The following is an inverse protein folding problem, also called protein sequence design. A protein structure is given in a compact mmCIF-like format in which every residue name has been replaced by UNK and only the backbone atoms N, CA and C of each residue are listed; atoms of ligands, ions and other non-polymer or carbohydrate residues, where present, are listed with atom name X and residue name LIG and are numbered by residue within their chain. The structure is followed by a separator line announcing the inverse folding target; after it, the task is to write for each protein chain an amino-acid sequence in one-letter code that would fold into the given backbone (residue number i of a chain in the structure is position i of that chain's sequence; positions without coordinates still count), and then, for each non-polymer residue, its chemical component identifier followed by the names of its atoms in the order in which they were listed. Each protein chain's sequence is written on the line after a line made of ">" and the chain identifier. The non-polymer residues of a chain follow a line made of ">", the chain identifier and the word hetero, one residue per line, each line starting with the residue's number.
data_IF_644077497796
#
_entry.id   IF_644077497796
#
_cell.length_a   1.000
_cell.length_b   1.000
_cell.length_c   1.000
_cell.angle_alpha   90.00
_cell.angle_beta   90.00
_cell.angle_gamma   90.00
#
_symmetry.space_group_name_H-M   'P 1'
#
loop_
_entity.id
_entity.type
_entity.pdbx_description
1 polymer ?
#
# COMPACT_ATOMS: atom_id res chain seq x y z
N UNK A 1 -57.38 -18.10 -19.68
CA UNK A 1 -56.03 -18.29 -20.69
C UNK A 1 -55.52 -17.25 -20.22
N UNK A 2 -54.25 -16.46 -20.05
CA UNK A 2 -53.39 -15.65 -20.61
C UNK A 2 -51.90 -15.49 -19.20
N UNK A 3 -51.10 -16.22 -19.57
CA UNK A 3 -49.88 -15.73 -19.05
C UNK A 3 -49.19 -14.93 -19.37
N UNK A 4 -48.62 -13.91 -18.06
CA UNK A 4 -47.67 -13.29 -18.90
C UNK A 4 -46.37 -13.24 -19.08
N UNK A 5 -45.47 -12.91 -20.36
CA UNK A 5 -44.11 -13.81 -20.25
C UNK A 5 -43.01 -12.94 -19.25
N UNK A 6 -42.18 -14.12 -19.41
CA UNK A 6 -40.72 -13.35 -18.39
C UNK A 6 -40.12 -13.03 -18.80
N UNK A 7 -38.82 -11.86 -18.52
CA UNK A 7 -37.85 -10.98 -19.52
C UNK A 7 -36.87 -11.90 -19.78
N UNK A 8 -36.67 -11.62 -21.11
CA UNK A 8 -35.40 -12.32 -21.29
C UNK A 8 -33.94 -11.83 -21.20
N UNK A 9 -33.07 -12.92 -20.94
CA UNK A 9 -31.92 -12.66 -20.70
C UNK A 9 -30.81 -12.10 -21.81
N UNK A 10 -30.18 -11.19 -22.05
CA UNK A 10 -29.35 -10.15 -22.27
C UNK A 10 -28.27 -10.75 -22.62
N UNK A 11 -27.56 -10.90 -23.98
CA UNK A 11 -26.28 -11.89 -24.09
C UNK A 11 -25.30 -10.74 -24.13
N UNK A 12 -24.45 -10.87 -23.01
CA UNK A 12 -23.18 -9.55 -23.08
C UNK A 12 -22.14 -10.10 -24.30
N UNK A 13 -21.65 -9.06 -25.40
CA UNK A 13 -20.64 -9.47 -26.62
C UNK A 13 -19.19 -10.27 -26.05
N UNK A 14 -18.91 -11.26 -26.06
CA UNK A 14 -17.59 -11.67 -25.97
C UNK A 14 -16.43 -10.46 -26.40
N UNK A 15 -15.91 -10.39 -25.89
CA UNK A 15 -14.42 -9.50 -26.31
C UNK A 15 -13.21 -10.35 -26.15
N UNK A 16 -12.72 -10.61 -27.67
CA UNK A 16 -11.55 -11.14 -27.50
C UNK A 16 -9.98 -10.43 -26.67
N UNK A 17 -9.28 -11.03 -26.52
CA UNK A 17 -8.63 -10.85 -25.69
C UNK A 17 -7.39 -10.53 -26.35
N UNK A 18 -6.60 -8.97 -26.60
CA UNK A 18 -5.60 -8.40 -27.34
C UNK A 18 -4.43 -8.82 -27.12
N UNK A 19 -3.99 -9.22 -28.06
CA UNK A 19 -2.50 -10.26 -28.78
C UNK A 19 -1.52 -8.49 -28.90
N UNK A 20 -0.52 -8.43 -27.87
CA UNK A 20 0.53 -7.38 -28.44
C UNK A 20 1.46 -7.70 -29.18
N UNK A 21 1.32 -6.67 -30.26
CA UNK A 21 1.62 -6.65 -31.47
C UNK A 21 3.41 -6.61 -31.20
N UNK A 22 4.15 -7.61 -31.68
CA UNK A 22 5.51 -7.26 -31.84
C UNK A 22 6.04 -6.17 -32.49
N UNK A 23 7.12 -5.81 -32.16
CA UNK A 23 7.36 -4.50 -32.76
C UNK A 23 8.84 -5.12 -33.54
N UNK A 24 8.36 -5.12 -34.60
CA UNK A 24 9.41 -5.34 -35.75
C UNK A 24 10.91 -4.48 -36.29
N UNK A 25 11.74 -4.43 -35.42
CA UNK A 25 12.50 -3.18 -35.88
C UNK A 25 13.68 -3.61 -36.99
N UNK A 26 13.35 -3.43 -38.10
CA UNK A 26 13.70 -3.70 -39.26
C UNK A 26 15.63 -3.55 -38.83
N UNK A 27 16.32 -4.06 -39.22
CA UNK A 27 18.07 -3.96 -39.44
C UNK A 27 18.29 -3.92 -40.48
N UNK A 28 18.04 -2.18 -40.80
CA UNK A 28 19.22 -1.62 -42.30
C UNK A 28 20.65 -2.13 -42.19
N UNK A 29 20.33 -3.27 -42.78
CA UNK A 29 21.98 -3.52 -43.26
C UNK A 29 22.42 -2.35 -44.37
N UNK A 30 23.56 -1.22 -44.17
CA UNK A 30 24.48 -0.87 -45.41
C UNK A 30 25.37 -1.63 -45.33
N UNK A 31 26.11 -1.66 -47.10
CA UNK A 31 27.21 -2.63 -47.11
C UNK A 31 28.08 -1.69 -47.20
N UNK A 32 29.04 -2.38 -46.58
CA UNK A 32 30.97 -2.05 -46.14
C UNK A 32 31.25 -2.49 -47.61
N UNK A 33 31.92 -1.12 -48.45
CA UNK A 33 32.86 -2.09 -49.73
C UNK A 33 34.19 -2.14 -49.27
N UNK A 34 35.03 -3.57 -49.24
CA UNK A 34 36.49 -3.07 -49.06
C UNK A 34 37.65 -2.78 -49.68
N UNK A 35 38.41 -2.17 -48.99
CA UNK A 35 39.60 -1.92 -49.52
C UNK A 35 41.02 -3.18 -48.73
N UNK A 36 41.66 -3.48 -49.61
CA UNK A 36 42.57 -4.97 -49.60
C UNK A 36 43.80 -4.47 -48.72
N UNK A 37 43.85 -5.47 -47.51
CA UNK A 37 45.29 -6.34 -47.69
C UNK A 37 46.00 -5.42 -47.01
N UNK A 38 47.36 -5.30 -46.62
CA UNK A 38 47.84 -6.79 -45.62
C UNK A 38 48.24 -6.22 -44.13
N UNK A 39 48.85 -7.10 -42.78
CA UNK A 39 49.49 -8.13 -42.89
C UNK A 39 49.23 -8.88 -41.46
N UNK A 40 49.53 -9.80 -40.98
CA UNK A 40 49.90 -10.49 -39.48
C UNK A 40 50.71 -9.96 -38.76
N UNK A 41 50.04 -9.73 -37.93
CA UNK A 41 51.21 -10.10 -36.48
C UNK A 41 50.06 -10.84 -35.43
N UNK A 42 50.30 -11.97 -34.91
CA UNK A 42 50.00 -12.65 -34.23
C UNK A 42 50.68 -12.30 -32.47
N UNK A 43 50.79 -11.54 -31.50
CA UNK A 43 50.90 -11.07 -30.30
C UNK A 43 50.09 -10.68 -29.22
N UNK A 44 49.59 -12.31 -28.64
CA UNK A 44 48.59 -12.34 -27.55
C UNK A 44 49.58 -11.46 -26.59
N UNK A 45 48.75 -10.25 -25.69
CA UNK A 45 49.32 -9.82 -24.41
C UNK A 45 48.02 -9.07 -24.46
N UNK A 46 47.11 -9.58 -22.96
CA UNK A 46 45.84 -9.16 -22.70
C UNK A 46 45.70 -7.97 -21.89
N UNK A 47 45.43 -6.79 -22.47
CA UNK A 47 45.24 -5.74 -21.18
C UNK A 47 43.87 -5.80 -22.10
N UNK A 48 43.31 -6.11 -20.51
CA UNK A 48 41.72 -5.76 -19.97
C UNK A 48 41.92 -5.09 -19.31
N UNK A 49 41.01 -3.89 -19.81
CA UNK A 49 41.10 -2.41 -19.09
C UNK A 49 39.94 -1.79 -20.02
N UNK A 50 38.94 -1.95 -19.39
CA UNK A 50 37.13 -0.31 -19.34
C UNK A 50 36.71 -1.17 -20.02
N UNK A 51 35.24 -1.45 -20.16
CA UNK A 51 34.07 -0.85 -19.82
C UNK A 51 33.05 -1.71 -18.54
N UNK A 52 32.26 -1.41 -18.10
CA UNK A 52 31.62 -1.62 -16.93
C UNK A 52 30.41 -2.98 -17.90
N UNK A 53 30.58 -4.40 -17.33
CA UNK A 53 29.57 -4.62 -17.87
C UNK A 53 28.38 -4.02 -16.85
N UNK A 54 27.68 -3.74 -17.73
CA UNK A 54 25.86 -3.89 -16.92
C UNK A 54 25.61 -4.09 -15.44
N UNK A 55 25.63 -3.01 -14.93
CA UNK A 55 24.95 -3.03 -13.59
C UNK A 55 23.54 -2.60 -14.01
N UNK A 56 22.95 -3.64 -15.05
CA UNK A 56 21.21 -3.56 -14.95
C UNK A 56 21.29 -3.42 -13.64
N UNK A 57 20.53 -2.52 -13.27
CA UNK A 57 19.87 -2.43 -11.32
C UNK A 57 18.39 -3.54 -11.89
N UNK A 58 18.95 -4.14 -11.04
CA UNK A 58 17.86 -5.10 -10.63
C UNK A 58 18.13 -5.71 -9.17
N UNK A 59 18.65 -4.84 -8.42
CA UNK A 59 18.65 -5.34 -6.80
C UNK A 59 16.93 -5.45 -6.47
N UNK A 60 16.58 -6.62 -7.40
CA UNK A 60 15.19 -7.09 -7.26
C UNK A 60 15.95 -7.27 -5.39
N UNK A 61 15.43 -6.47 -4.13
CA UNK A 61 15.69 -6.92 -3.37
C UNK A 61 15.20 -8.23 -2.48
N UNK A 62 15.56 -9.58 -2.61
CA UNK A 62 14.89 -10.69 -1.92
C UNK A 62 13.81 -9.85 -1.07
N UNK A 63 14.53 -9.43 -0.25
CA UNK A 63 13.97 -8.75 1.35
C UNK A 63 12.67 -7.67 0.83
N UNK A 64 12.70 -7.18 -0.21
CA UNK A 64 11.77 -6.42 -0.16
C UNK A 64 10.20 -6.60 -0.32
N UNK A 65 10.06 -8.24 0.14
CA UNK A 65 8.84 -8.48 0.51
C UNK A 65 8.22 -8.99 1.70
N UNK A 66 9.29 -9.13 2.81
CA UNK A 66 9.87 -9.60 3.96
C UNK A 66 10.11 -7.95 4.88
N UNK A 67 10.15 -8.76 6.20
CA UNK A 67 9.72 -7.75 7.09
C UNK A 67 11.33 -7.28 7.95
N UNK A 68 12.25 -7.70 7.12
CA UNK A 68 13.98 -7.55 7.01
C UNK A 68 14.28 -6.04 6.65
N UNK A 69 14.71 -5.49 7.85
CA UNK A 69 15.09 -3.97 7.39
C UNK A 69 13.84 -2.77 7.52
N UNK A 70 12.98 -3.09 7.80
CA UNK A 70 11.60 -2.47 8.34
C UNK A 70 11.41 -1.18 8.89
N UNK A 71 12.65 -1.92 9.90
CA UNK A 71 12.52 -0.37 11.63
C UNK A 71 12.89 0.36 11.18
N UNK A 72 13.72 0.98 10.09
CA UNK A 72 13.57 2.80 10.34
C UNK A 72 12.27 3.83 9.59
N UNK A 73 11.26 2.26 8.71
CA UNK A 73 10.35 2.85 8.09
C UNK A 73 9.08 2.79 9.21
N UNK A 74 9.00 1.65 10.46
CA UNK A 74 8.00 1.69 11.35
C UNK A 74 8.38 2.59 12.29
N UNK A 75 9.41 2.85 12.30
CA UNK A 75 9.90 4.22 13.01
C UNK A 75 9.52 5.52 12.95
N UNK A 76 9.75 5.77 11.06
CA UNK A 76 8.86 6.73 10.79
C UNK A 76 7.69 6.81 10.74
N UNK A 77 6.65 6.12 10.67
CA UNK A 77 4.76 5.87 10.42
C UNK A 77 4.72 5.59 12.21
N UNK A 78 5.64 5.23 12.86
CA UNK A 78 4.74 5.38 14.50
C UNK A 78 5.30 6.91 15.30
N UNK A 79 6.04 7.52 14.40
CA UNK A 79 6.27 9.28 14.64
C UNK A 79 5.00 10.16 14.33
N UNK A 80 4.03 9.46 13.59
CA UNK A 80 3.21 10.09 12.76
C UNK A 80 2.07 11.24 13.47
N UNK A 81 2.60 12.69 13.19
CA UNK A 81 1.64 13.33 14.68
C UNK A 81 0.13 13.06 14.29
N UNK A 82 -0.48 12.43 13.47
CA UNK A 82 -1.62 12.01 13.77
C UNK A 82 -2.41 10.71 14.62
N UNK A 83 -1.54 10.02 15.26
CA UNK A 83 -1.24 9.00 15.90
C UNK A 83 -1.55 9.44 17.51
N UNK A 84 -1.17 10.52 17.24
CA UNK A 84 -1.02 11.54 18.87
C UNK A 84 -2.29 12.27 18.75
N UNK A 85 -2.40 12.76 17.47
CA UNK A 85 -4.27 13.75 17.76
C UNK A 85 -5.43 12.98 18.15
N UNK A 86 -5.43 13.47 19.34
CA UNK A 86 -7.18 13.21 19.68
C UNK A 86 -7.70 14.08 20.17
N UNK A 87 -9.31 13.42 19.90
CA UNK A 87 -10.72 14.48 20.67
C UNK A 87 -10.22 14.81 22.05
N UNK A 88 -10.34 15.71 22.66
CA UNK A 88 -10.38 16.39 24.15
C UNK A 88 -10.59 15.55 25.12
N UNK A 89 -11.85 14.52 24.75
CA UNK A 89 -12.15 13.23 26.17
C UNK A 89 -11.80 12.48 25.77
N UNK A 90 -10.42 11.61 24.52
CA UNK A 90 -9.65 10.08 24.36
C UNK A 90 -9.00 10.65 25.35
N UNK A 91 -8.40 9.44 25.57
CA UNK A 91 -7.26 8.79 26.80
C UNK A 91 -6.45 7.60 26.60
N UNK A 92 -5.41 7.03 26.30
CA UNK A 92 -5.11 5.44 25.78
C UNK A 92 -5.76 4.40 26.87
N UNK A 93 -5.97 3.84 26.55
CA UNK A 93 -6.52 2.53 27.36
C UNK A 93 -5.09 2.19 28.62
N UNK A 94 -5.20 2.06 29.42
CA UNK A 94 -4.39 1.20 30.29
C UNK A 94 -3.52 0.17 29.37
N UNK A 95 -2.39 -0.15 29.62
CA UNK A 95 -1.90 -1.04 29.17
C UNK A 95 -1.49 -0.71 27.67
N UNK A 96 -2.27 -0.10 27.11
CA UNK A 96 -1.72 0.35 25.67
C UNK A 96 -1.87 2.26 24.91
N UNK A 97 -1.07 2.04 26.21
CA UNK A 97 0.08 3.81 26.07
C UNK A 97 0.70 4.30 24.95
N UNK A 98 0.97 3.32 23.96
CA UNK A 98 2.43 3.73 22.91
C UNK A 98 1.70 3.60 22.01
N UNK A 99 2.52 3.80 20.88
CA UNK A 99 2.27 3.30 19.53
C UNK A 99 2.42 2.27 19.01
N UNK A 100 1.79 1.32 18.77
CA UNK A 100 2.14 -0.01 18.70
C UNK A 100 2.76 -0.12 16.99
N UNK A 101 3.49 -1.01 16.75
CA UNK A 101 4.28 -1.04 15.40
C UNK A 101 4.45 -2.48 14.91
N UNK A 102 3.99 -2.91 13.83
CA UNK A 102 4.52 -4.46 13.43
C UNK A 102 4.34 -4.54 12.07
N UNK A 103 5.06 -5.75 11.49
CA UNK A 103 5.27 -5.81 9.83
C UNK A 103 4.74 -7.49 9.81
N UNK A 104 3.84 -7.79 8.83
CA UNK A 104 3.52 -8.71 8.76
C UNK A 104 3.77 -9.36 7.30
N UNK A 105 4.42 -10.40 7.20
CA UNK A 105 5.14 -10.64 5.90
C UNK A 105 4.65 -12.32 5.60
N UNK A 106 3.34 -13.05 6.58
CA UNK A 106 2.71 -14.63 6.47
C UNK A 106 1.82 -14.36 5.05
N UNK A 107 1.82 -13.91 4.66
CA UNK A 107 0.44 -13.42 3.45
C UNK A 107 1.45 -13.66 2.22
N UNK A 108 0.73 -14.33 1.07
CA UNK A 108 1.24 -13.92 -0.14
C UNK A 108 0.87 -12.86 -0.97
N UNK A 109 2.46 -12.29 -0.46
CA UNK A 109 2.21 -10.34 -0.82
C UNK A 109 3.42 -10.21 -0.54
N UNK A 110 3.19 -9.10 -0.96
CA UNK A 110 4.46 -8.14 -0.16
C UNK A 110 4.40 -7.85 1.56
N UNK A 111 4.98 -7.66 2.23
CA UNK A 111 5.38 -7.47 3.87
C UNK A 111 4.48 -5.95 3.93
N UNK A 112 2.92 -6.27 5.00
CA UNK A 112 2.30 -5.25 5.10
C UNK A 112 2.78 -4.54 6.67
N UNK A 113 3.10 -3.52 6.37
CA UNK A 113 4.09 -2.21 7.74
C UNK A 113 3.06 -1.81 8.67
N UNK A 114 2.21 -1.24 9.79
CA UNK A 114 1.66 -0.96 10.55
C UNK A 114 2.22 -0.37 11.73
N UNK A 115 1.31 1.05 11.73
CA UNK A 115 1.73 1.67 13.34
C UNK A 115 -0.13 1.89 13.88
N UNK A 116 -0.04 1.92 14.68
CA UNK A 116 -1.07 1.64 15.26
C UNK A 116 -1.43 2.38 17.00
N UNK A 117 -2.51 3.01 17.17
CA UNK A 117 -2.54 3.74 18.44
C UNK A 117 -4.53 3.62 18.94
N UNK A 118 -4.50 2.93 20.25
CA UNK A 118 -5.91 2.82 20.60
C UNK A 118 -6.20 4.32 21.63
N UNK A 119 -7.55 4.47 21.73
CA UNK A 119 -7.93 5.54 22.76
C UNK A 119 -9.44 5.06 23.03
N UNK A 120 -9.73 5.52 24.32
CA UNK A 120 -11.33 5.49 24.90
C UNK A 120 -11.43 6.89 24.70
N UNK A 121 -12.51 7.17 24.62
CA UNK A 121 -13.77 8.26 24.52
C UNK A 121 -15.06 8.17 25.09
N UNK A 122 -15.20 9.36 25.66
CA UNK A 122 -16.75 9.20 26.50
C UNK A 122 -17.71 10.00 25.25
N UNK A 123 -17.22 10.67 24.02
CA UNK A 123 -17.46 10.86 22.72
C UNK A 123 -18.29 10.00 22.39
N UNK A 124 -19.01 10.17 21.54
CA UNK A 124 -20.00 9.62 20.29
C UNK A 124 -19.16 8.99 19.06
N UNK A 125 -19.14 8.06 18.42
CA UNK A 125 -18.56 7.22 17.18
C UNK A 125 -18.46 8.82 16.18
N UNK A 126 -19.71 9.36 16.14
CA UNK A 126 -19.95 10.34 14.83
C UNK A 126 -18.91 11.87 15.01
N UNK A 127 -18.78 12.04 16.42
CA UNK A 127 -18.35 12.94 16.90
C UNK A 127 -16.32 12.76 16.75
N UNK A 128 -16.05 11.83 16.84
CA UNK A 128 -14.96 10.84 16.92
C UNK A 128 -14.07 11.00 15.46
N UNK A 129 -15.25 10.78 14.50
CA UNK A 129 -14.70 10.49 13.05
C UNK A 129 -14.97 12.39 12.78
N UNK A 130 -15.69 13.40 12.79
CA UNK A 130 -16.15 14.33 12.84
C UNK A 130 -14.31 14.97 13.49
N UNK A 131 -14.22 14.43 13.92
CA UNK A 131 -12.79 14.97 14.58
C UNK A 131 -11.40 14.79 13.42
N UNK A 132 -11.47 13.55 12.68
CA UNK A 132 -10.46 12.90 12.79
C UNK A 132 -11.04 13.13 10.87
N UNK A 133 -11.48 13.68 10.21
CA UNK A 133 -12.11 14.13 8.98
C UNK A 133 -11.52 15.64 9.18
N UNK A 134 -11.16 16.34 10.53
CA UNK A 134 -10.97 17.51 10.29
C UNK A 134 -9.05 17.40 10.37
N UNK A 135 -8.84 16.58 11.37
CA UNK A 135 -7.53 16.55 11.95
C UNK A 135 -6.47 15.71 10.83
N UNK A 136 -7.12 15.11 10.10
CA UNK A 136 -6.42 14.45 8.79
C UNK A 136 -6.07 15.07 7.75
N UNK A 137 -7.34 15.74 7.05
CA UNK A 137 -7.16 16.78 6.27
C UNK A 137 -6.03 18.06 7.07
N UNK A 138 -6.12 18.28 7.80
CA UNK A 138 -5.25 19.62 8.46
C UNK A 138 -4.11 19.03 8.09
N UNK A 139 -3.62 17.48 8.57
CA UNK A 139 -2.43 16.84 8.22
C UNK A 139 -1.66 16.29 6.90
N UNK A 140 -2.97 16.87 5.64
CA UNK A 140 -2.61 17.04 4.18
C UNK A 140 -2.93 15.05 3.93
N UNK A 141 -3.74 14.77 4.72
CA UNK A 141 -4.43 13.16 4.33
C UNK A 141 -5.85 13.01 3.55
N UNK A 142 -5.69 12.57 2.74
CA UNK A 142 -7.15 12.67 1.35
C UNK A 142 -8.30 11.84 2.25
N UNK A 143 -9.19 11.65 2.17
CA UNK A 143 -10.34 10.99 2.43
C UNK A 143 -10.78 10.03 1.51
N UNK A 144 -10.44 9.10 1.38
CA UNK A 144 -10.90 8.24 0.16
C UNK A 144 -12.85 7.78 0.59
N UNK A 145 -13.02 8.99 -0.78
CA UNK A 145 -14.42 8.97 -0.78
C UNK A 145 -15.57 8.13 -1.30
N UNK A 146 -14.23 7.05 -2.69
CA UNK A 146 -14.54 5.67 -3.00
C UNK A 146 -14.79 4.45 -1.93
N UNK A 147 -15.41 5.11 -0.76
CA UNK A 147 -16.00 4.20 0.15
C UNK A 147 -17.69 3.75 -0.80
N UNK A 148 -17.55 3.10 -2.24
CA UNK A 148 -18.76 2.75 -2.33
C UNK A 148 -19.20 1.77 -1.28
N UNK A 149 -20.91 1.48 -0.91
CA UNK A 149 -21.27 1.35 0.31
C UNK A 149 -21.07 -0.76 -0.54
N UNK A 150 -20.56 -1.12 -1.57
CA UNK A 150 -20.64 -2.29 -2.23
C UNK A 150 -18.80 -3.09 -1.71
N UNK A 151 -18.27 -1.80 -1.38
CA UNK A 151 -16.99 -2.05 -1.01
C UNK A 151 -16.21 -1.74 0.22
N UNK A 152 -16.48 -1.03 0.72
CA UNK A 152 -16.74 -1.18 2.66
C UNK A 152 -17.49 -1.99 3.47
N UNK A 153 -16.79 -2.80 3.61
CA UNK A 153 -17.75 -4.05 4.42
C UNK A 153 -18.90 -3.82 5.27
N UNK A 154 -19.93 -4.13 5.02
CA UNK A 154 -21.24 -4.09 5.58
C UNK A 154 -21.48 -3.16 6.94
N UNK A 155 -20.64 -3.69 7.97
CA UNK A 155 -19.77 -3.79 8.85
C UNK A 155 -18.70 -2.72 9.51
N UNK A 156 -18.11 -2.06 8.78
CA UNK A 156 -16.80 -0.91 8.87
C UNK A 156 -17.75 0.47 8.98
N UNK A 157 -17.89 0.82 10.85
CA UNK A 157 -18.10 1.95 10.65
C UNK A 157 -16.73 2.52 10.58
N UNK A 158 -16.44 3.67 9.90
CA UNK A 158 -14.96 4.05 10.04
C UNK A 158 -14.56 5.00 8.77
N UNK A 159 -13.50 5.79 9.04
CA UNK A 159 -12.94 6.68 8.07
C UNK A 159 -11.65 5.92 7.32
N UNK A 160 -11.43 6.06 6.07
CA UNK A 160 -10.15 5.97 5.51
C UNK A 160 -9.38 6.90 4.60
N UNK A 161 -8.44 7.00 4.78
CA UNK A 161 -7.61 8.00 4.23
C UNK A 161 -6.55 7.74 3.39
N UNK A 162 -6.01 8.55 2.74
CA UNK A 162 -4.44 8.26 1.77
C UNK A 162 -3.63 9.32 1.88
N UNK A 163 -2.31 9.03 2.30
CA UNK A 163 -0.83 10.13 2.07
C UNK A 163 -0.22 9.46 1.60
N UNK A 164 1.04 10.35 0.53
CA UNK A 164 2.02 10.09 0.35
C UNK A 164 1.44 9.81 -1.19
N UNK A 165 2.39 8.82 -2.12
CA UNK A 165 2.81 8.55 -3.81
C UNK A 165 4.13 7.78 -3.91
N UNK A 166 4.12 7.19 -5.02
CA UNK A 166 5.52 6.75 -5.59
C UNK A 166 6.72 6.28 -4.48
N UNK A 167 6.57 4.86 -4.15
CA UNK A 167 7.03 4.41 -2.69
C UNK A 167 7.21 4.94 -1.50
N UNK A 168 6.18 5.74 -1.17
CA UNK A 168 6.04 5.94 0.06
C UNK A 168 4.18 6.11 0.90
N UNK A 169 3.85 5.82 -0.44
CA UNK A 169 2.20 5.65 0.32
C UNK A 169 1.42 4.95 1.37
N UNK A 170 0.91 5.46 1.94
CA UNK A 170 0.05 4.96 3.11
C UNK A 170 -2.07 5.07 3.36
N UNK A 171 -1.93 4.25 3.96
CA UNK A 171 -3.30 4.47 4.45
C UNK A 171 -3.52 4.99 6.29
N UNK A 172 -4.58 5.78 6.50
CA UNK A 172 -4.77 5.61 7.87
C UNK A 172 -6.70 5.39 8.04
N UNK A 173 -7.01 4.50 8.98
CA UNK A 173 -7.74 4.10 9.32
C UNK A 173 -8.41 4.65 10.63
N UNK A 174 -9.62 4.63 10.50
CA UNK A 174 -10.15 4.91 12.22
C UNK A 174 -11.27 4.22 11.95
N UNK A 175 -11.48 2.95 13.14
CA UNK A 175 -11.70 2.03 13.32
C UNK A 175 -12.79 2.34 14.93
N UNK A 176 -13.61 1.25 14.88
CA UNK A 176 -14.04 1.09 16.68
C UNK A 176 -14.05 -0.60 16.74
N UNK A 177 -13.19 -0.93 17.14
CA UNK A 177 -12.55 -2.47 17.38
C UNK A 177 -13.57 -2.80 18.20
N UNK A 178 -13.74 -4.30 18.27
CA UNK A 178 -13.81 -4.92 19.74
C UNK A 178 -12.78 -5.37 20.58
N UNK A 179 -12.78 -5.53 21.90
CA UNK A 179 -11.62 -5.56 22.63
C UNK A 179 -10.73 -6.72 22.72
N UNK A 180 -11.55 -8.02 21.99
CA UNK A 180 -10.77 -9.08 21.34
C UNK A 180 -10.08 -9.47 20.42
N UNK A 181 -9.61 -8.62 19.74
CA UNK A 181 -8.56 -8.06 18.90
C UNK A 181 -7.19 -8.05 19.33
N UNK A 182 -7.28 -7.16 20.82
CA UNK A 182 -5.56 -7.19 20.91
C UNK A 182 -5.75 -7.80 23.10
N UNK A 183 -4.14 -8.29 23.03
CA UNK A 183 -3.83 -8.83 24.08
C UNK A 183 -2.87 -7.89 24.60
N UNK A 184 -3.30 -7.37 26.18
CA UNK A 184 -4.31 -7.58 26.65
C UNK A 184 -5.64 -6.94 25.96
N UNK A 185 -6.41 -7.83 26.28
CA UNK A 185 -7.52 -6.91 26.15
C UNK A 185 -7.97 -5.32 26.54
N UNK A 186 -8.16 -4.74 25.50
CA UNK A 186 -8.27 -2.86 26.46
C UNK A 186 -9.29 -2.60 27.47
N UNK A 187 -9.05 -1.82 28.01
CA UNK A 187 -10.50 -1.70 29.09
C UNK A 187 -10.61 -0.21 28.39
N UNK A 188 -11.85 -0.10 27.76
CA UNK A 188 -12.40 1.07 26.98
C UNK A 188 -13.41 1.87 28.01
N UNK A 189 -13.49 1.54 29.07
CA UNK A 189 -14.54 1.34 30.39
C UNK A 189 -16.50 1.54 29.74
N UNK A 190 -16.60 2.55 30.25
CA UNK A 190 -18.04 2.92 29.61
C UNK A 190 -18.28 3.92 28.26
N UNK A 191 -16.72 3.87 27.83
CA UNK A 191 -16.66 4.98 26.48
C UNK A 191 -16.77 4.26 25.05
N UNK A 192 -16.63 4.84 24.00
CA UNK A 192 -16.30 4.72 22.79
C UNK A 192 -14.93 4.11 22.67
N UNK A 193 -14.47 3.25 22.46
CA UNK A 193 -12.98 2.85 22.43
C UNK A 193 -12.98 2.53 20.76
N UNK A 194 -11.95 3.24 20.23
CA UNK A 194 -11.21 3.18 18.88
C UNK A 194 -9.88 3.51 18.69
N UNK A 195 -9.58 3.20 17.18
CA UNK A 195 -7.95 2.93 17.14
C UNK A 195 -8.04 3.68 15.56
N UNK A 196 -6.75 4.64 15.77
CA UNK A 196 -5.87 4.57 14.37
C UNK A 196 -4.76 3.36 14.21
N UNK A 197 -5.25 3.36 12.92
CA UNK A 197 -4.06 2.15 12.12
C UNK A 197 -3.61 3.10 11.08
N UNK A 198 -2.33 3.21 11.17
CA UNK A 198 -1.31 3.67 9.91
C UNK A 198 -0.71 2.49 8.96
N UNK A 199 -1.38 2.49 7.96
CA UNK A 199 -0.59 1.13 7.56
C UNK A 199 0.26 1.60 5.93
N UNK A 200 1.28 0.66 5.50
CA UNK A 200 1.93 0.79 4.31
C UNK A 200 2.46 -0.66 3.90
N UNK A 201 2.09 -1.02 2.83
CA UNK A 201 2.77 -1.73 1.80
C UNK A 201 4.97 -1.58 2.00
N UNK A 202 5.34 -2.58 2.63
CA UNK A 202 6.83 -2.70 2.93
C UNK A 202 7.74 -1.35 1.70
N UNK A 203 6.93 -1.48 0.18
CA UNK A 203 7.90 -0.82 -0.74
C UNK A 203 6.77 0.39 -1.11
N UNK A 204 6.54 0.62 -0.54
CA UNK A 204 5.43 1.74 -0.22
C UNK A 204 4.07 1.96 -1.35
N UNK A 205 3.98 1.13 -2.21
CA UNK A 205 2.89 1.08 -3.48
C UNK A 205 1.46 1.45 -2.92
N UNK A 206 0.60 1.90 -3.36
CA UNK A 206 -0.36 2.46 -2.55
C UNK A 206 -1.23 1.38 -3.08
N UNK A 207 -2.07 1.48 -1.71
CA UNK A 207 -3.33 0.03 -0.93
C UNK A 207 -4.34 0.87 -0.99
N UNK A 208 -5.54 0.05 -1.56
CA UNK A 208 -7.03 1.31 -1.18
C UNK A 208 -7.26 0.75 -0.42
N UNK A 209 -7.82 1.71 0.15
CA UNK A 209 -8.80 1.54 2.00
C UNK A 209 -9.83 -0.01 2.22
N UNK A 210 -9.97 -0.32 0.91
CA UNK A 210 -10.83 -1.64 0.97
C UNK A 210 -10.45 -2.66 -0.20
N UNK A 211 -10.42 -3.44 0.52
CA UNK A 211 -10.56 -4.41 -1.20
C UNK A 211 -11.42 -5.51 -0.87
#
# INVERSE_FOLDING_TARGET
>A
MSAAPAPGRAAHPFIPPHTPKRHHWSIVHLPARPGRSTALLLSASLVTVLAGGLAGCSLIDPYAASCEGSEPRLKEMSSLTILDAKPSQASPPAGHTQVETACDDDSSGDAWLSAERLYSSTESKTEILDYYTKAAAADGWKLEENTSPQRAPVDVEGLCFSKGGDGNAMTLTVSFPTGDTYAPAPDFGAGTGFELLVGAEIDGSPTPCWT
#
